data_IF_105746029989
#
_entry.id   IF_105746029989
#
_cell.length_a   1.000
_cell.length_b   1.000
_cell.length_c   1.000
_cell.angle_alpha   90.00
_cell.angle_beta   90.00
_cell.angle_gamma   90.00
#
_symmetry.space_group_name_H-M   'P 1'
#
loop_
_entity.id
_entity.type
_entity.pdbx_description
1 polymer ?
#
# COMPACT_ATOMS: atom_id res chain seq x y z
N UNK A 1 -23.01 -17.64 6.43
CA UNK A 1 -22.10 -16.53 6.63
C UNK A 1 -21.94 -15.69 5.65
N UNK A 2 -22.01 -14.23 6.16
CA UNK A 2 -21.90 -13.69 5.11
C UNK A 2 -21.12 -12.24 5.42
N UNK A 3 -19.99 -11.95 4.73
CA UNK A 3 -19.21 -10.72 4.61
C UNK A 3 -19.26 -9.87 3.68
N UNK A 4 -18.82 -8.66 4.42
CA UNK A 4 -18.75 -6.96 3.36
C UNK A 4 -17.75 -6.46 3.89
N UNK A 5 -17.25 -5.50 2.59
CA UNK A 5 -16.33 -4.54 2.49
C UNK A 5 -17.05 -3.52 1.35
N UNK A 6 -17.51 -2.82 1.68
CA UNK A 6 -17.17 -0.76 1.00
C UNK A 6 -15.79 -0.23 1.35
N UNK A 7 -15.86 0.40 -0.06
CA UNK A 7 -14.35 1.04 -0.31
C UNK A 7 -15.26 2.37 -0.84
N UNK A 8 -14.69 3.24 -0.52
CA UNK A 8 -14.94 4.81 -1.48
C UNK A 8 -13.92 6.08 -1.15
N UNK A 9 -13.43 6.53 -2.32
CA UNK A 9 -12.35 7.85 -2.18
C UNK A 9 -12.65 8.99 -1.36
N UNK A 10 -12.20 9.86 -1.06
CA UNK A 10 -12.64 10.51 0.18
C UNK A 10 -12.49 11.79 -1.22
N UNK A 11 -11.49 11.93 -1.86
CA UNK A 11 -12.04 13.44 -2.98
C UNK A 11 -12.59 13.20 -4.37
N UNK A 12 -13.16 13.89 -4.40
CA UNK A 12 -14.34 13.73 -5.36
C UNK A 12 -13.26 13.65 -6.84
N UNK A 13 -13.76 12.94 -7.92
CA UNK A 13 -12.97 13.12 -8.86
C UNK A 13 -12.05 11.80 -8.91
N UNK A 14 -11.65 11.18 -8.12
CA UNK A 14 -10.58 10.18 -7.23
C UNK A 14 -11.33 8.98 -7.68
N UNK A 15 -10.51 7.89 -8.18
CA UNK A 15 -10.64 6.02 -8.23
C UNK A 15 -10.31 5.43 -7.47
N UNK A 16 -11.13 4.58 -7.15
CA UNK A 16 -10.31 3.67 -5.93
C UNK A 16 -9.56 2.74 -7.14
N UNK A 17 -8.07 2.51 -6.46
CA UNK A 17 -6.95 2.32 -7.33
C UNK A 17 -7.32 0.39 -7.41
N UNK A 18 -7.11 -0.20 -8.66
CA UNK A 18 -7.35 -1.49 -8.73
C UNK A 18 -6.53 -2.23 -7.69
N UNK A 19 -5.29 -1.91 -7.67
CA UNK A 19 -4.43 -2.64 -6.62
C UNK A 19 -4.92 -3.01 -5.22
N UNK A 20 -5.98 -1.59 -4.79
CA UNK A 20 -6.62 -2.13 -3.67
C UNK A 20 -7.98 -3.02 -3.84
N UNK A 21 -8.25 -2.96 -5.01
CA UNK A 21 -9.56 -3.80 -4.63
C UNK A 21 -9.28 -5.27 -5.43
N UNK A 22 -8.00 -5.51 -5.62
CA UNK A 22 -6.63 -7.04 -5.65
C UNK A 22 -7.18 -7.13 -4.34
N UNK A 23 -6.65 -6.40 -3.66
CA UNK A 23 -6.33 -6.77 -1.55
C UNK A 23 -7.36 -6.91 -1.11
N UNK A 24 -8.39 -6.24 -1.40
CA UNK A 24 -9.62 -6.40 -1.01
C UNK A 24 -10.33 -7.89 -1.74
N UNK A 25 -10.50 -8.23 -2.40
CA UNK A 25 -10.68 -9.43 -2.80
C UNK A 25 -10.20 -10.65 -2.24
N UNK A 26 -8.60 -10.67 -2.06
CA UNK A 26 -7.64 -11.61 -1.10
C UNK A 26 -7.84 -11.46 0.07
N UNK A 27 -8.25 -10.31 0.58
CA UNK A 27 -8.36 -9.99 2.14
C UNK A 27 -9.55 -11.13 2.61
N UNK A 28 -10.37 -11.78 2.25
CA UNK A 28 -10.93 -12.54 2.17
C UNK A 28 -10.77 -13.83 2.83
N UNK A 29 -9.91 -14.31 2.26
CA UNK A 29 -9.19 -16.31 2.76
C UNK A 29 -7.92 -15.97 4.17
N UNK A 30 -8.09 -14.67 4.66
CA UNK A 30 -7.35 -14.80 5.66
C UNK A 30 -8.31 -13.80 6.73
N UNK A 31 -9.29 -13.02 6.48
CA UNK A 31 -10.28 -12.62 7.17
C UNK A 31 -11.39 -13.57 7.55
N UNK A 32 -11.58 -14.31 7.01
CA UNK A 32 -12.81 -15.42 7.78
C UNK A 32 -12.35 -17.10 7.65
N UNK A 33 -12.34 -17.82 8.53
CA UNK A 33 -12.08 -19.30 8.15
C UNK A 33 -13.33 -19.61 7.65
N UNK A 34 -13.07 -19.83 6.32
CA UNK A 34 -13.85 -20.85 5.46
C UNK A 34 -13.24 -21.26 4.13
N UNK A 35 -13.40 -22.32 3.92
CA UNK A 35 -12.77 -22.82 2.67
C UNK A 35 -12.93 -21.92 1.52
N UNK A 36 -11.96 -21.82 0.49
CA UNK A 36 -12.46 -20.70 -0.85
C UNK A 36 -13.22 -20.99 -1.48
N UNK A 37 -13.20 -22.36 -1.86
CA UNK A 37 -14.12 -22.63 -2.68
C UNK A 37 -15.48 -22.66 -2.58
N UNK A 38 -15.84 -22.72 -1.11
CA UNK A 38 -17.24 -22.83 -0.48
C UNK A 38 -18.14 -20.98 -0.50
N UNK A 39 -17.70 -19.58 -1.38
CA UNK A 39 -17.86 -18.79 -1.14
C UNK A 39 -18.22 -18.20 -2.55
N UNK A 40 -19.62 -18.05 -2.48
CA UNK A 40 -20.69 -17.43 -3.51
C UNK A 40 -19.90 -15.86 -3.12
N UNK A 41 -19.51 -15.26 -4.60
CA UNK A 41 -18.90 -13.75 -4.64
C UNK A 41 -19.58 -12.73 -5.18
N UNK A 42 -19.83 -11.95 -4.74
CA UNK A 42 -20.75 -10.72 -5.46
C UNK A 42 -19.76 -9.46 -5.52
N UNK A 43 -19.87 -8.22 -6.38
CA UNK A 43 -19.22 -7.15 -6.26
C UNK A 43 -19.96 -6.38 -7.21
N UNK A 44 -20.00 -4.67 -6.72
CA UNK A 44 -20.53 -3.95 -7.41
C UNK A 44 -19.70 -2.49 -6.95
N UNK A 45 -19.49 -2.09 -8.70
CA UNK A 45 -18.28 -0.59 -8.36
C UNK A 45 -19.53 0.17 -9.25
N UNK A 46 -19.08 1.47 -8.66
CA UNK A 46 -19.55 2.55 -9.34
C UNK A 46 -19.07 3.10 -10.76
N UNK A 47 -20.02 3.74 -11.71
CA UNK A 47 -19.41 4.18 -12.99
C UNK A 47 -18.08 4.34 -13.07
N UNK A 48 -18.16 5.65 -11.97
CA UNK A 48 -16.70 6.22 -12.23
C UNK A 48 -15.76 5.46 -11.33
N UNK A 49 -15.96 4.59 -10.60
CA UNK A 49 -15.06 3.73 -9.77
C UNK A 49 -14.78 4.20 -8.51
N UNK A 50 -15.21 5.22 -8.10
CA UNK A 50 -15.03 6.00 -6.96
C UNK A 50 -15.41 5.26 -5.52
N UNK A 51 -16.50 4.08 -5.36
CA UNK A 51 -17.02 3.05 -5.00
C UNK A 51 -17.32 1.48 -5.04
N UNK A 52 -16.82 1.13 -4.40
CA UNK A 52 -17.00 -0.45 -4.63
C UNK A 52 -17.58 -0.85 -3.22
N UNK A 53 -18.51 -2.27 -3.36
CA UNK A 53 -19.25 -2.83 -1.94
C UNK A 53 -19.07 -4.00 -2.72
N UNK A 54 -17.96 -4.90 -1.76
CA UNK A 54 -17.76 -6.48 -2.21
C UNK A 54 -18.24 -7.59 -0.93
N UNK A 55 -19.06 -8.22 -1.06
CA UNK A 55 -19.41 -9.61 -1.15
C UNK A 55 -19.20 -10.98 -1.03
N UNK A 56 -19.14 -11.44 0.22
CA UNK A 56 -18.66 -12.77 0.06
C UNK A 56 -20.14 -13.18 1.16
N UNK A 57 -20.42 -14.69 0.50
CA UNK A 57 -21.33 -16.05 1.35
C UNK A 57 -21.03 -16.94 1.18
N UNK A 58 -21.13 -17.98 2.33
CA UNK A 58 -21.12 -19.14 2.46
C UNK A 58 -22.29 -20.16 2.43
N UNK A 59 -23.50 -19.07 2.43
CA UNK A 59 -24.72 -19.30 2.70
C UNK A 59 -25.41 -19.97 1.12
N UNK A 60 -26.00 -21.54 1.43
CA UNK A 60 -26.54 -21.96 0.28
C UNK A 60 -26.94 -21.04 -0.37
N UNK A 61 -27.10 -21.21 -2.41
CA UNK A 61 -27.94 -20.65 -3.38
C UNK A 61 -29.64 -21.10 -3.48
N UNK A 62 -30.06 -21.07 -2.25
CA UNK A 62 -31.23 -21.47 -2.42
C UNK A 62 -32.38 -20.69 -1.33
N UNK A 63 -33.64 -20.07 -1.12
CA UNK A 63 -34.25 -19.75 -0.32
C UNK A 63 -33.65 -20.37 1.25
N UNK A 64 -34.26 -19.88 1.66
CA UNK A 64 -34.30 -18.89 2.78
C UNK A 64 -33.26 -17.39 2.39
N UNK A 65 -31.96 -17.71 2.00
CA UNK A 65 -30.67 -17.21 1.97
C UNK A 65 -30.82 -16.35 0.89
N UNK A 66 -30.67 -14.80 0.87
CA UNK A 66 -30.64 -14.21 0.10
C UNK A 66 -29.30 -14.05 -1.02
N UNK A 67 -29.59 -13.29 -1.97
CA UNK A 67 -28.14 -13.34 -2.74
C UNK A 67 -27.53 -12.16 -2.44
N UNK A 68 -25.83 -12.36 -2.42
CA UNK A 68 -25.37 -11.49 -1.64
C UNK A 68 -25.26 -9.82 -1.44
N UNK A 69 -25.72 -9.48 -2.48
CA UNK A 69 -26.38 -8.27 -3.13
C UNK A 69 -27.34 -7.68 -3.78
N UNK A 70 -28.15 -6.96 -3.21
CA UNK A 70 -29.36 -6.55 -3.88
C UNK A 70 -29.16 -5.26 -4.83
N UNK A 71 -29.94 -5.20 -5.78
CA UNK A 71 -29.40 -3.36 -6.64
C UNK A 71 -31.04 -3.14 -6.92
N UNK A 72 -30.77 -1.65 -7.02
CA UNK A 72 -32.08 -0.93 -7.18
C UNK A 72 -31.86 0.46 -7.77
N UNK A 73 -31.97 0.77 -9.21
CA UNK A 73 -31.00 2.16 -9.58
C UNK A 73 -29.60 1.64 -9.95
N UNK A 74 -29.17 2.59 -9.37
CA UNK A 74 -27.46 2.73 -8.85
C UNK A 74 -26.92 2.34 -7.54
N UNK A 75 -27.93 2.00 -7.21
CA UNK A 75 -27.66 1.97 -5.58
C UNK A 75 -27.71 0.13 -5.11
N UNK A 76 -26.52 -0.43 -4.51
CA UNK A 76 -26.41 -1.83 -3.74
C UNK A 76 -26.32 -1.84 -2.18
N UNK A 77 -27.34 -3.35 -2.19
CA UNK A 77 -27.27 -3.08 -1.02
C UNK A 77 -26.95 -4.55 -0.10
N UNK A 78 -25.91 -5.21 0.87
CA UNK A 78 -25.81 -6.43 1.30
C UNK A 78 -26.08 -6.34 2.77
N UNK A 79 -26.44 -7.08 3.26
CA UNK A 79 -26.69 -7.17 4.88
C UNK A 79 -25.72 -8.74 5.56
N UNK A 80 -25.38 -8.59 7.02
CA UNK A 80 -25.36 -9.82 7.69
C UNK A 80 -26.54 -10.12 8.49
N UNK A 81 -26.49 -11.42 9.19
CA UNK A 81 -27.44 -11.01 9.87
C UNK A 81 -28.65 -11.41 9.33
N UNK A 82 -29.87 -11.22 9.59
CA UNK A 82 -31.16 -11.23 9.36
C UNK A 82 -32.39 -9.68 9.48
N UNK A 83 -33.15 -9.68 8.34
CA UNK A 83 -34.00 -8.46 8.83
C UNK A 83 -35.02 -9.33 9.27
N UNK A 84 -36.35 -8.19 9.68
CA UNK A 84 -37.37 -8.78 9.95
C UNK A 84 -38.90 -9.35 9.16
N UNK A 85 -38.58 -8.54 7.97
CA UNK A 85 -39.79 -8.67 7.16
C UNK A 85 -38.75 -8.92 5.37
N UNK A 86 -39.63 -9.30 4.63
CA UNK A 86 -39.42 -9.30 3.36
C UNK A 86 -38.78 -8.46 2.49
N UNK A 87 -39.86 -7.39 3.08
CA UNK A 87 -39.56 -6.26 2.15
C UNK A 87 -38.33 -5.20 2.89
N UNK A 88 -38.29 -5.44 4.40
CA UNK A 88 -37.18 -4.74 4.82
C UNK A 88 -35.98 -4.71 4.24
N UNK A 89 -35.07 -5.40 2.79
CA UNK A 89 -34.41 -5.22 2.09
C UNK A 89 -33.99 -3.92 1.08
N UNK A 90 -35.61 -3.82 0.81
CA UNK A 90 -36.07 -2.75 -0.36
C UNK A 90 -36.05 -1.42 0.36
N UNK A 91 -36.56 -0.96 1.75
CA UNK A 91 -36.78 -0.31 2.37
C UNK A 91 -35.38 0.44 2.72
N UNK A 92 -34.50 -0.26 3.30
CA UNK A 92 -32.93 0.25 3.49
C UNK A 92 -32.03 0.57 2.07
N UNK A 93 -32.36 -0.57 1.05
CA UNK A 93 -31.84 0.19 0.03
C UNK A 93 -32.22 1.89 -0.92
N UNK A 94 -33.40 1.71 -0.95
CA UNK A 94 -34.13 2.85 -1.08
C UNK A 94 -34.55 4.33 -0.04
N UNK A 95 -33.91 3.90 1.21
CA UNK A 95 -34.03 5.05 2.05
C UNK A 95 -33.36 6.19 1.43
N UNK A 96 -33.86 7.20 2.31
CA UNK A 96 -33.22 8.69 2.04
C UNK A 96 -31.72 8.19 3.11
N UNK A 97 -32.24 8.19 4.50
CA UNK A 97 -31.30 8.05 5.51
C UNK A 97 -31.27 6.47 6.18
N UNK A 98 -30.74 5.34 5.57
CA UNK A 98 -30.25 4.11 6.43
C UNK A 98 -30.19 4.11 7.53
N UNK A 99 -30.10 4.96 8.43
CA UNK A 99 -29.60 4.74 9.61
C UNK A 99 -31.47 4.90 10.95
N UNK A 100 -32.13 6.04 10.23
CA UNK A 100 -33.25 6.22 10.60
C UNK A 100 -34.42 4.66 10.48
N UNK A 101 -33.99 4.27 9.23
CA UNK A 101 -34.69 3.17 8.63
C UNK A 101 -34.73 2.20 9.42
N UNK A 102 -33.20 1.61 9.77
CA UNK A 102 -32.55 0.86 10.35
C UNK A 102 -32.96 0.51 11.64
N UNK A 103 -33.24 1.66 12.69
CA UNK A 103 -33.95 1.76 14.08
C UNK A 103 -35.36 1.32 13.81
N UNK A 104 -36.27 1.32 12.82
CA UNK A 104 -37.47 1.20 12.84
C UNK A 104 -37.98 -0.20 12.23
N UNK A 105 -36.75 -1.47 11.81
CA UNK A 105 -36.98 -2.67 11.52
C UNK A 105 -36.64 -3.58 12.39
N UNK A 106 -37.31 -4.58 12.39
CA UNK A 106 -36.69 -6.05 12.98
C UNK A 106 -35.76 -6.49 12.69
N UNK A 107 -35.12 -7.53 13.62
CA UNK A 107 -33.98 -8.33 13.18
C UNK A 107 -32.48 -8.00 14.21
N UNK A 108 -31.29 -8.91 13.65
CA UNK A 108 -30.36 -8.52 13.94
C UNK A 108 -29.35 -8.86 12.61
N UNK A 109 -29.19 -7.78 12.34
CA UNK A 109 -27.90 -7.11 11.53
C UNK A 109 -27.18 -6.33 11.17
N UNK A 110 -26.10 -6.08 10.23
CA UNK A 110 -25.73 -4.92 9.85
C UNK A 110 -25.96 -4.89 8.09
N UNK A 111 -26.05 -3.29 8.06
CA UNK A 111 -26.30 -3.44 6.56
C UNK A 111 -25.34 -2.46 5.75
N UNK A 112 -24.79 -2.88 4.20
CA UNK A 112 -23.93 -2.12 4.36
C UNK A 112 -24.51 -1.51 2.58
N UNK A 113 -24.88 -0.37 2.00
CA UNK A 113 -25.54 0.18 1.34
C UNK A 113 -24.32 1.71 0.35
N UNK A 114 -24.31 1.37 -0.93
CA UNK A 114 -23.44 1.06 -1.62
C UNK A 114 -24.24 2.09 -2.97
N UNK A 115 -23.24 3.63 -3.53
CA UNK A 115 -24.18 4.34 -4.72
C UNK A 115 -22.68 5.56 -4.94
N UNK A 116 -22.87 5.96 -6.21
CA UNK A 116 -21.86 6.99 -6.88
C UNK A 116 -22.09 7.89 -5.90
N UNK A 117 -22.40 8.20 -4.67
CA UNK A 117 -22.39 9.56 -3.80
C UNK A 117 -21.46 8.38 -2.30
N UNK A 118 -20.76 7.55 -2.44
CA UNK A 118 -20.21 7.40 -1.21
C UNK A 118 -20.77 5.45 -0.95
N UNK A 119 -20.65 5.13 0.35
CA UNK A 119 -21.68 4.36 1.23
C UNK A 119 -21.83 4.61 2.25
N UNK A 120 -22.92 3.44 2.96
CA UNK A 120 -23.54 3.84 4.75
C UNK A 120 -23.77 2.51 5.00
N UNK A 121 -23.08 2.20 5.96
CA UNK A 121 -23.20 1.25 6.96
C UNK A 121 -23.63 1.22 8.49
N UNK A 122 -24.61 0.53 8.54
CA UNK A 122 -25.04 0.62 9.60
C UNK A 122 -25.65 -0.69 10.27
N UNK A 123 -25.34 -0.53 11.69
CA UNK A 123 -26.14 -1.74 12.92
C UNK A 123 -27.62 -1.83 12.95
N UNK A 124 -28.15 -3.12 13.39
CA UNK A 124 -29.38 -2.87 14.12
C UNK A 124 -29.03 -2.09 15.43
N UNK A 125 -30.06 -1.96 16.35
CA UNK A 125 -30.73 -1.41 17.67
C UNK A 125 -29.54 -2.67 18.56
N UNK A 126 -29.59 -3.42 18.33
CA UNK A 126 -28.85 -4.54 19.31
C UNK A 126 -27.05 -4.50 18.69
N UNK A 127 -27.27 -4.29 17.77
CA UNK A 127 -25.53 -4.30 17.18
C UNK A 127 -24.52 -5.10 17.59
N UNK A 128 -25.37 -6.40 17.41
CA UNK A 128 -24.64 -7.75 17.35
C UNK A 128 -24.15 -8.51 16.34
N UNK A 129 -24.23 -7.71 15.00
CA UNK A 129 -23.61 -7.50 14.02
C UNK A 129 -23.04 -6.21 13.69
N UNK A 130 -21.36 -6.34 14.12
CA UNK A 130 -20.67 -4.91 14.21
C UNK A 130 -19.97 -4.60 12.94
N UNK A 131 -20.15 -3.36 12.62
CA UNK A 131 -19.48 -2.63 11.35
C UNK A 131 -18.19 -2.05 11.68
N UNK A 132 -17.23 -2.49 11.05
CA UNK A 132 -16.16 -1.39 11.21
C UNK A 132 -15.27 -0.84 10.30
N UNK A 133 -14.49 0.94 10.74
CA UNK A 133 -14.41 1.29 9.91
C UNK A 133 -12.99 2.24 9.97
N UNK A 134 -12.40 1.84 9.09
CA UNK A 134 -11.26 2.31 8.50
C UNK A 134 -10.69 3.64 7.48
N UNK A 135 -9.93 4.82 7.77
CA UNK A 135 -9.47 5.38 6.73
C UNK A 135 -7.81 5.12 6.19
N UNK A 136 -7.36 5.54 5.17
CA UNK A 136 -6.23 5.32 4.85
C UNK A 136 -5.51 5.73 3.43
N UNK A 137 -5.20 6.62 3.44
CA UNK A 137 -4.72 7.11 1.87
C UNK A 137 -5.38 7.74 0.86
N UNK A 138 -6.54 8.33 1.62
CA UNK A 138 -7.29 9.17 0.86
C UNK A 138 -8.52 8.10 0.76
N UNK A 139 -8.73 6.94 1.34
CA UNK A 139 -9.78 6.06 1.43
C UNK A 139 -10.67 5.83 2.31
N UNK A 140 -11.82 5.45 2.19
CA UNK A 140 -12.40 4.83 3.23
C UNK A 140 -12.90 3.71 3.12
N UNK A 141 -12.98 3.28 4.49
CA UNK A 141 -13.64 1.81 4.34
C UNK A 141 -15.41 1.02 5.45
N UNK A 142 -15.59 0.43 5.06
CA UNK A 142 -16.44 -0.16 6.51
C UNK A 142 -16.54 -1.76 5.93
N UNK A 143 -16.55 -2.59 6.78
CA UNK A 143 -16.16 -3.91 7.00
C UNK A 143 -17.05 -4.65 7.83
N UNK A 144 -17.67 -5.91 8.33
CA UNK A 144 -18.55 -6.38 8.50
C UNK A 144 -17.36 -7.28 9.81
N UNK A 145 -16.11 -7.40 9.39
CA UNK A 145 -15.60 -7.90 9.97
C UNK A 145 -13.59 -7.27 10.68
N UNK A 146 -13.51 -7.05 11.79
CA UNK A 146 -12.07 -5.77 12.00
C UNK A 146 -10.92 -6.57 10.88
N UNK A 147 -10.33 -7.73 10.97
CA UNK A 147 -9.55 -7.93 9.98
C UNK A 147 -9.45 -8.17 8.69
N UNK A 148 -10.81 -7.89 8.18
CA UNK A 148 -11.57 -7.42 6.89
C UNK A 148 -11.17 -6.37 6.51
N UNK A 149 -11.62 -5.54 7.39
CA UNK A 149 -10.88 -3.88 7.08
C UNK A 149 -9.72 -3.74 7.60
N UNK A 150 -8.75 -4.02 8.26
CA UNK A 150 -7.39 -4.14 8.55
C UNK A 150 -6.76 -4.77 7.51
N UNK A 151 -6.82 -5.86 6.75
CA UNK A 151 -6.13 -6.42 5.50
C UNK A 151 -6.19 -5.51 4.31
N UNK A 152 -7.52 -4.71 4.22
CA UNK A 152 -7.82 -4.09 3.19
C UNK A 152 -7.41 -3.09 3.01
N UNK A 153 -6.94 -2.17 4.25
CA UNK A 153 -6.16 -1.37 4.64
C UNK A 153 -4.72 -1.45 4.43
N UNK A 154 -3.87 -2.51 4.59
CA UNK A 154 -2.89 -3.00 4.55
C UNK A 154 -2.19 -2.87 3.03
N UNK A 155 -1.55 -2.13 2.85
CA UNK A 155 -0.99 -2.23 1.48
C UNK A 155 -0.42 -4.30 1.13
N UNK A 156 -0.55 -4.21 0.04
CA UNK A 156 -0.47 -5.74 -0.05
C UNK A 156 0.77 -6.80 0.33
N UNK A 157 0.88 -7.50 0.93
CA UNK A 157 2.59 -8.18 0.98
C UNK A 157 2.74 -8.45 0.11
N UNK A 158 3.05 -9.05 -1.08
CA UNK A 158 2.65 -8.96 -2.35
C UNK A 158 3.74 -7.39 -2.97
N UNK A 159 2.80 -6.29 -3.20
CA UNK A 159 3.36 -4.88 -3.35
C UNK A 159 4.32 -4.25 -2.24
N UNK A 160 4.85 -4.58 -0.75
CA UNK A 160 5.16 -4.62 -0.45
C UNK A 160 6.56 -4.71 -0.80
N UNK A 161 6.26 -6.27 -0.65
CA UNK A 161 7.62 -7.38 -0.86
C UNK A 161 8.20 -7.40 -2.65
N UNK A 162 7.49 -6.30 -3.18
CA UNK A 162 8.13 -5.89 -4.12
C UNK A 162 8.56 -4.44 -4.99
N UNK A 163 9.30 -4.65 -5.77
CA UNK A 163 10.65 -3.62 -5.78
C UNK A 163 9.55 -2.30 -6.28
N UNK A 164 8.46 -1.96 -6.59
CA UNK A 164 7.08 -1.15 -7.18
C UNK A 164 7.37 0.17 -5.97
N UNK A 165 7.20 0.03 -4.38
CA UNK A 165 7.32 0.99 -3.53
C UNK A 165 8.66 1.53 -3.67
N UNK A 166 10.06 0.83 -3.77
CA UNK A 166 11.24 1.46 -3.94
C UNK A 166 11.32 2.46 -5.37
N UNK A 167 10.41 1.66 -6.22
CA UNK A 167 10.47 2.32 -7.27
C UNK A 167 9.74 3.44 -7.82
N UNK A 168 8.48 3.46 -7.03
CA UNK A 168 7.42 4.66 -6.37
C UNK A 168 8.37 5.92 -6.05
N UNK A 169 9.21 5.73 -4.99
CA UNK A 169 9.61 6.39 -4.06
C UNK A 169 10.83 6.96 -4.48
N UNK A 170 11.92 6.19 -5.77
CA UNK A 170 12.81 6.40 -6.76
C UNK A 170 12.15 8.10 -7.10
N UNK A 171 11.00 7.63 -8.25
CA UNK A 171 10.74 8.59 -9.07
C UNK A 171 10.39 9.74 -8.19
N UNK A 172 9.62 9.90 -7.08
CA UNK A 172 9.57 11.09 -5.95
C UNK A 172 10.88 11.85 -6.14
N UNK A 173 11.57 11.13 -5.06
CA UNK A 173 12.57 11.82 -4.29
C UNK A 173 14.16 11.82 -5.63
N UNK A 174 14.18 11.31 -6.14
CA UNK A 174 15.40 10.64 -6.93
C UNK A 174 15.14 10.34 -8.54
N UNK A 175 14.56 11.19 -8.91
CA UNK A 175 14.26 11.25 -10.28
C UNK A 175 15.27 11.08 -11.50
N UNK A 176 16.50 11.78 -11.43
CA UNK A 176 17.75 11.19 -12.11
C UNK A 176 18.01 9.44 -11.90
N UNK A 177 17.62 8.81 -11.12
CA UNK A 177 17.98 7.38 -10.57
C UNK A 177 16.84 6.60 -11.81
N UNK A 178 15.70 7.20 -11.88
CA UNK A 178 14.25 6.41 -12.29
C UNK A 178 15.01 5.52 -13.47
N UNK A 179 15.66 6.02 -14.56
CA UNK A 179 15.96 5.34 -15.87
C UNK A 179 17.19 5.01 -15.86
N UNK A 180 18.32 4.51 -14.52
CA UNK A 180 19.48 4.01 -14.68
C UNK A 180 19.59 2.72 -14.47
N UNK A 181 20.28 2.17 -15.22
CA UNK A 181 19.76 0.12 -15.62
C UNK A 181 20.51 0.00 -13.97
N UNK A 182 19.55 -1.03 -13.53
CA UNK A 182 20.28 -1.52 -12.31
C UNK A 182 20.60 -3.00 -12.57
N UNK A 183 22.00 -3.57 -11.54
CA UNK A 183 22.31 -4.68 -11.12
C UNK A 183 21.61 -5.30 -11.36
N UNK A 184 21.54 -6.24 -12.27
CA UNK A 184 20.76 -7.93 -12.36
C UNK A 184 19.40 -7.50 -13.24
N UNK A 185 18.95 -6.43 -14.01
CA UNK A 185 18.39 -6.78 -15.11
C UNK A 185 16.88 -5.03 -14.45
N UNK A 186 16.31 -5.23 -15.12
CA UNK A 186 14.89 -4.46 -15.06
C UNK A 186 14.44 -4.66 -13.52
N UNK A 187 13.33 -3.94 -12.89
CA UNK A 187 12.40 -3.73 -12.03
C UNK A 187 11.42 -5.33 -12.44
N UNK A 188 11.51 -5.90 -11.52
CA UNK A 188 10.72 -7.37 -11.87
C UNK A 188 9.31 -7.07 -11.97
N UNK A 189 8.84 -6.12 -11.69
CA UNK A 189 7.24 -5.97 -11.78
C UNK A 189 6.95 -5.29 -13.49
N UNK A 190 8.43 -5.01 -14.08
CA UNK A 190 8.22 -4.42 -15.48
C UNK A 190 9.02 -5.41 -16.23
N UNK A 191 9.38 -6.65 -15.77
CA UNK A 191 9.89 -7.57 -16.52
C UNK A 191 10.18 -7.94 -17.77
N UNK A 192 8.51 -8.13 -17.79
CA UNK A 192 7.82 -7.81 -19.39
C UNK A 192 7.33 -6.90 -20.49
N UNK A 193 7.44 -5.64 -19.50
CA UNK A 193 6.78 -4.22 -20.56
C UNK A 193 6.63 -3.49 -19.72
N UNK A 194 6.14 -1.85 -19.90
CA UNK A 194 6.00 -0.89 -19.20
C UNK A 194 5.00 -0.91 -18.06
N UNK A 195 4.67 -0.25 -17.46
CA UNK A 195 3.44 -0.09 -16.19
C UNK A 195 2.43 0.89 -17.74
N UNK A 196 2.69 1.85 -18.19
CA UNK A 196 2.14 2.34 -19.18
C UNK A 196 2.36 2.87 -20.12
N UNK A 197 1.83 3.23 -21.73
CA UNK A 197 2.73 3.91 -22.47
C UNK A 197 3.74 4.68 -22.66
N UNK A 198 3.57 6.13 -21.70
CA UNK A 198 4.32 7.23 -21.15
C UNK A 198 5.62 6.14 -20.44
N UNK A 199 6.03 4.73 -19.95
CA UNK A 199 7.12 4.40 -19.40
C UNK A 199 7.62 3.66 -20.02
N UNK A 200 7.59 3.38 -21.30
CA UNK A 200 8.31 2.95 -22.47
C UNK A 200 9.93 3.29 -22.73
N UNK A 201 9.81 4.41 -23.08
CA UNK A 201 11.61 5.21 -22.87
C UNK A 201 11.92 4.94 -21.90
N UNK A 202 11.62 4.88 -20.73
CA UNK A 202 12.41 4.52 -19.47
C UNK A 202 13.18 2.85 -19.13
N UNK A 203 11.41 2.22 -19.39
CA UNK A 203 11.80 0.87 -19.96
C UNK A 203 12.67 0.25 -20.68
N UNK A 204 13.20 0.58 -21.93
CA UNK A 204 13.77 0.38 -23.00
C UNK A 204 15.54 0.52 -22.42
N UNK A 205 15.61 2.30 -21.72
CA UNK A 205 16.61 3.34 -20.85
C UNK A 205 17.04 1.81 -19.59
N UNK A 206 16.54 1.37 -19.50
CA UNK A 206 16.58 -0.06 -17.91
C UNK A 206 16.86 -1.31 -18.75
N UNK A 207 17.39 -1.50 -20.01
CA UNK A 207 17.65 -2.83 -20.22
C UNK A 207 18.88 -2.92 -19.80
N UNK A 208 18.70 -4.21 -19.38
CA UNK A 208 20.10 -5.23 -18.72
C UNK A 208 21.67 -4.63 -19.61
N UNK A 209 22.58 -4.06 -19.62
CA UNK A 209 23.98 -3.74 -20.28
C UNK A 209 24.20 -5.07 -20.80
N UNK A 210 24.58 -5.81 -21.68
CA UNK A 210 25.65 -6.47 -22.08
C UNK A 210 26.48 -6.71 -21.10
N UNK A 211 26.47 -8.20 -20.45
CA UNK A 211 27.65 -8.07 -19.25
C UNK A 211 28.70 -8.52 -19.81
N UNK A 212 29.60 -7.62 -19.38
CA UNK A 212 31.12 -7.19 -19.97
C UNK A 212 31.60 -8.63 -18.76
N UNK A 213 32.74 -9.29 -18.92
CA UNK A 213 33.01 -10.74 -18.07
C UNK A 213 33.84 -9.70 -16.99
N UNK A 214 33.80 -8.60 -16.81
CA UNK A 214 34.33 -8.03 -15.83
C UNK A 214 33.75 -8.31 -14.27
N UNK A 215 34.55 -8.59 -13.31
CA UNK A 215 34.34 -8.41 -12.07
C UNK A 215 33.39 -7.56 -12.02
N UNK A 216 32.04 -7.38 -11.00
CA UNK A 216 31.55 -6.21 -10.81
C UNK A 216 32.14 -5.27 -9.78
N UNK A 217 32.15 -4.05 -10.21
CA UNK A 217 33.04 -2.54 -9.56
C UNK A 217 31.60 -2.34 -8.55
N UNK A 218 32.14 -2.18 -7.03
CA UNK A 218 31.87 -1.96 -5.94
C UNK A 218 32.16 -0.36 -5.57
N UNK A 219 31.74 0.42 -6.16
CA UNK A 219 32.06 1.79 -5.88
C UNK A 219 32.23 2.14 -4.55
N UNK A 220 31.13 1.46 -3.65
CA UNK A 220 30.98 1.70 -2.36
C UNK A 220 32.27 1.48 -1.03
N UNK A 221 33.00 0.63 -1.95
CA UNK A 221 34.25 -0.23 -1.67
C UNK A 221 36.00 0.30 -1.83
N UNK A 222 35.51 1.43 -3.13
CA UNK A 222 36.59 2.13 -3.81
C UNK A 222 36.46 3.46 -4.50
N UNK A 223 36.30 4.07 -3.03
CA UNK A 223 36.24 5.28 -3.29
C UNK A 223 37.41 6.41 -2.62
N UNK A 224 38.20 7.82 -3.15
CA UNK A 224 39.31 8.17 -2.49
C UNK A 224 38.78 8.98 -1.34
N UNK A 225 40.03 9.82 -1.14
CA UNK A 225 39.66 10.94 0.14
C UNK A 225 38.85 11.65 0.31
N UNK A 226 38.46 12.24 -1.56
CA UNK A 226 37.20 13.62 -1.48
C UNK A 226 36.01 12.95 -1.15
N UNK A 227 35.50 11.74 -1.29
CA UNK A 227 34.44 10.83 -0.91
C UNK A 227 34.58 10.71 0.68
N UNK A 228 36.01 10.25 0.97
CA UNK A 228 35.91 9.70 2.67
C UNK A 228 35.98 11.11 3.36
N UNK A 229 36.19 12.34 2.95
CA UNK A 229 36.25 13.32 3.30
C UNK A 229 34.68 13.59 3.47
N UNK A 230 33.80 13.96 2.58
CA UNK A 230 32.14 13.95 2.44
C UNK A 230 31.21 13.17 3.51
N UNK A 231 32.22 12.25 3.56
CA UNK A 231 31.24 11.27 4.40
C UNK A 231 31.26 11.17 5.90
N UNK A 232 32.52 11.33 6.39
CA UNK A 232 33.09 11.55 7.69
C UNK A 232 32.63 13.07 8.15
N UNK A 233 32.28 14.36 7.01
CA UNK A 233 31.94 15.38 7.75
C UNK A 233 30.37 15.35 7.94
N UNK A 234 29.57 14.53 7.51
CA UNK A 234 28.40 14.10 7.22
C UNK A 234 27.91 12.98 8.67
N UNK A 235 28.99 12.71 9.23
CA UNK A 235 28.81 11.35 9.97
C UNK A 235 28.75 12.18 10.86
N UNK A 236 29.99 13.14 11.30
CA UNK A 236 30.54 14.16 12.71
C UNK A 236 29.96 14.50 12.68
N UNK A 237 28.84 15.53 11.74
CA UNK A 237 28.16 16.37 11.73
C UNK A 237 26.69 16.12 12.21
N UNK A 238 26.42 14.50 12.46
CA UNK A 238 25.18 14.17 13.32
C UNK A 238 24.49 14.54 14.69
N UNK A 239 23.00 14.50 14.28
CA UNK A 239 22.63 14.85 16.13
C UNK A 239 23.30 14.01 17.00
N UNK A 240 23.17 14.21 17.98
CA UNK A 240 23.89 13.83 19.30
C UNK A 240 23.47 11.95 19.47
N UNK A 241 22.36 11.78 19.12
CA UNK A 241 21.78 10.73 19.28
C UNK A 241 21.90 9.79 18.76
N UNK A 242 22.97 10.02 17.41
CA UNK A 242 23.57 9.13 16.98
C UNK A 242 24.91 8.46 17.71
N UNK A 243 25.56 9.48 18.74
CA UNK A 243 26.43 9.34 19.74
C UNK A 243 26.30 8.61 20.97
N UNK A 244 25.15 8.96 21.31
CA UNK A 244 24.37 8.20 22.72
C UNK A 244 24.97 6.66 22.89
N UNK A 245 24.27 6.33 20.96
CA UNK A 245 24.49 4.75 20.75
C UNK A 245 26.06 4.39 20.66
N UNK A 246 27.20 5.20 19.93
CA UNK A 246 27.64 4.88 19.65
C UNK A 246 29.43 5.67 19.79
N UNK A 247 30.37 5.03 20.50
CA UNK A 247 31.74 5.76 20.55
C UNK A 247 32.21 6.41 19.80
N UNK A 248 32.24 7.86 20.10
CA UNK A 248 32.30 9.14 18.78
C UNK A 248 33.80 9.01 17.99
N UNK A 249 34.86 8.69 19.14
CA UNK A 249 36.05 8.78 19.01
C UNK A 249 36.76 7.24 18.58
N UNK A 250 36.02 6.31 18.49
CA UNK A 250 36.24 5.41 17.84
C UNK A 250 35.24 5.12 16.17
N UNK A 251 34.59 5.82 16.23
CA UNK A 251 34.03 6.07 15.05
C UNK A 251 35.00 7.14 14.15
N UNK A 252 35.35 8.22 14.44
CA UNK A 252 36.30 9.22 14.09
C UNK A 252 37.48 8.20 13.80
N UNK A 253 37.91 7.89 14.31
CA UNK A 253 39.33 7.40 14.33
C UNK A 253 39.13 6.13 12.69
N UNK A 254 38.00 5.45 13.24
CA UNK A 254 37.75 4.50 12.11
C UNK A 254 37.29 5.08 10.23
N UNK A 255 37.00 6.69 10.48
CA UNK A 255 36.69 7.43 9.52
C UNK A 255 37.75 8.24 8.55
N UNK A 256 38.87 7.59 9.53
CA UNK A 256 40.45 8.77 8.90
C UNK A 256 40.80 7.24 8.31
N UNK A 257 40.23 6.25 8.18
CA UNK A 257 40.75 5.28 7.49
C UNK A 257 40.91 5.16 5.99
N UNK A 258 41.86 5.65 4.90
CA UNK A 258 41.18 5.41 3.62
C UNK A 258 42.51 4.12 2.47
N UNK A 259 42.28 3.14 2.36
CA UNK A 259 40.17 3.27 2.28
C UNK A 259 40.26 2.64 3.05
N UNK A 260 38.82 2.93 3.52
CA UNK A 260 38.13 2.38 4.93
C UNK A 260 38.31 1.08 5.23
N UNK A 261 38.94 -0.13 5.72
CA UNK A 261 38.43 -1.66 6.32
C UNK A 261 37.05 -2.35 5.94
N UNK A 262 36.41 -1.20 6.49
CA UNK A 262 34.79 -1.91 6.45
C UNK A 262 33.71 -0.84 6.26
N UNK A 263 33.94 -0.24 5.04
CA UNK A 263 33.33 0.16 4.12
C UNK A 263 31.54 0.68 4.41
N UNK A 264 31.33 -0.69 4.45
CA UNK A 264 29.72 -1.11 4.72
C UNK A 264 28.86 -0.38 6.13
N UNK A 265 30.58 -0.27 7.21
CA UNK A 265 29.53 0.57 8.44
C UNK A 265 29.57 2.20 8.14
N UNK A 266 30.84 2.68 7.31
CA UNK A 266 30.82 4.17 7.06
C UNK A 266 29.00 4.28 6.61
N UNK A 267 28.91 3.69 5.31
CA UNK A 267 27.45 3.71 4.68
C UNK A 267 26.39 3.74 5.71
N UNK A 268 26.32 2.60 6.61
CA UNK A 268 25.10 2.75 7.65
C UNK A 268 25.31 3.92 8.99
N UNK A 269 26.51 4.49 9.21
CA UNK A 269 26.89 5.27 9.96
C UNK A 269 26.15 6.73 8.95
N UNK A 270 26.54 6.78 8.09
CA UNK A 270 25.89 8.31 7.07
C UNK A 270 24.16 7.94 6.94
N UNK A 271 23.68 6.59 6.39
CA UNK A 271 22.20 6.41 6.59
C UNK A 271 21.68 6.92 7.96
N UNK A 272 22.24 6.51 8.87
CA UNK A 272 21.55 7.13 10.21
C UNK A 272 21.93 8.71 10.75
N UNK A 273 22.84 9.31 9.92
CA UNK A 273 22.86 10.57 10.08
C UNK A 273 21.95 11.44 9.19
N UNK A 274 22.09 10.96 8.33
CA UNK A 274 21.07 11.18 7.84
C UNK A 274 19.60 10.95 7.94
N UNK A 275 19.31 10.01 8.44
CA UNK A 275 17.68 9.91 9.02
C UNK A 275 17.76 10.64 9.99
N UNK A 276 18.88 10.47 11.11
CA UNK A 276 18.45 11.35 12.12
C UNK A 276 18.56 13.01 12.44
N UNK A 277 18.96 13.50 11.00
CA UNK A 277 18.85 14.98 10.56
C UNK A 277 17.81 15.42 9.95
N UNK A 278 16.90 13.88 9.77
CA UNK A 278 15.44 14.73 9.00
C UNK A 278 16.16 15.44 7.35
N UNK A 279 17.77 15.55 7.09
CA UNK A 279 18.03 16.25 6.30
C UNK A 279 17.89 15.22 4.76
N UNK A 280 16.76 13.92 4.60
CA UNK A 280 16.63 13.53 3.69
C UNK A 280 14.78 14.17 3.05
N UNK A 281 14.55 15.21 3.71
CA UNK A 281 13.39 16.11 3.39
C UNK A 281 13.68 17.49 3.21
N UNK A 282 15.07 18.31 3.36
CA UNK A 282 15.26 19.29 2.47
C UNK A 282 15.64 18.61 1.19
N UNK A 283 15.84 20.23 0.19
CA UNK A 283 16.46 20.19 -1.03
C UNK A 283 17.60 19.21 -1.27
N UNK A 284 18.04 18.88 -1.99
CA UNK A 284 19.25 17.93 -2.44
C UNK A 284 20.58 18.66 -2.63
N UNK A 285 21.22 18.74 -1.93
CA UNK A 285 22.70 19.32 -1.50
C UNK A 285 23.37 20.02 -2.82
N UNK A 286 23.83 20.62 -2.78
CA UNK A 286 24.57 20.85 -4.01
C UNK A 286 25.89 20.70 -3.15
N UNK A 287 26.56 19.05 -3.78
CA UNK A 287 28.17 18.18 -3.25
C UNK A 287 28.97 19.12 -4.41
N UNK A 288 30.38 19.12 -3.88
CA UNK A 288 31.60 19.07 -5.07
C UNK A 288 31.34 17.56 -5.69
N UNK A 289 32.25 17.62 -7.18
CA UNK A 289 32.30 16.09 -7.49
C UNK A 289 33.27 15.48 -7.02
N UNK A 290 33.35 13.65 -7.10
CA UNK A 290 33.90 12.78 -6.48
C UNK A 290 34.08 11.73 -7.46
N UNK A 291 35.63 11.71 -7.42
CA UNK A 291 36.24 11.22 -8.26
C UNK A 291 36.12 9.36 -8.02
N UNK A 292 35.33 8.41 -8.56
CA UNK A 292 35.29 6.97 -8.30
C UNK A 292 36.31 6.21 -9.36
N UNK A 293 37.36 5.78 -8.48
CA UNK A 293 38.16 5.10 -9.12
C UNK A 293 37.73 3.80 -9.72
N UNK A 294 37.80 3.57 -11.31
CA UNK A 294 37.54 2.28 -11.75
C UNK A 294 38.53 1.28 -11.68
N UNK A 295 38.65 0.10 -10.81
CA UNK A 295 39.43 -1.12 -11.38
C UNK A 295 39.97 -1.51 -12.43
N UNK A 296 41.51 -0.68 -12.64
CA UNK A 296 42.16 -1.48 -14.37
C UNK A 296 41.98 -3.09 -13.95
#
# INVERSE_FOLDING_TARGET
MRAYLAIAVSDPGETVPPHVLDAARAAITDAVPAPRESWRTAEWISPDRAVALLAWSNEPAAAPFPDPLTTSGDRVLGYCGYLGGPDDPGALLDAGDPGETADGLGGCFSAFRAGPRGFTAVTSITRACPVYHAEAAGLRFAASRALLAHLAVALPVGWRMSEEPVAMLTRMFAPGLRDVPLQGGRWRYERRRPAGIADWAGWRRRATPRAHRAPGFNWRRSYDRGMAGLLREQIMAAPPELFDLLNETAVRERLAEVPPRRPGQSWALLTLSVLLSGAWREPEPVLPEVTVPRPS
#
